data_IF_126128392658
#
_entry.id   IF_126128392658
#
_cell.length_a   1.000
_cell.length_b   1.000
_cell.length_c   1.000
_cell.angle_alpha   90.00
_cell.angle_beta   90.00
_cell.angle_gamma   90.00
#
_symmetry.space_group_name_H-M   'P 1'
#
loop_
_entity.id
_entity.type
_entity.pdbx_description
1 polymer ?
#
# COMPACT_ATOMS: atom_id res chain seq x y z
N UNK A 1 16.40 -14.36 7.32
CA UNK A 1 15.81 -14.08 5.50
C UNK A 1 16.28 -14.70 4.91
N UNK A 2 17.08 -15.49 4.79
CA UNK A 2 17.07 -16.69 3.40
C UNK A 2 16.67 -18.03 3.79
N UNK A 3 16.30 -18.11 4.63
CA UNK A 3 15.47 -19.53 5.47
C UNK A 3 13.93 -19.29 5.69
N UNK A 4 13.49 -17.68 5.47
CA UNK A 4 12.03 -17.71 5.28
C UNK A 4 11.49 -17.51 3.61
N UNK A 5 12.75 -16.74 3.17
CA UNK A 5 12.76 -16.85 1.27
C UNK A 5 12.23 -18.43 0.99
N UNK A 6 12.92 -19.32 1.54
CA UNK A 6 13.57 -20.51 0.88
C UNK A 6 12.02 -21.59 1.54
N UNK A 7 11.21 -20.94 3.05
CA UNK A 7 10.26 -21.57 3.88
C UNK A 7 8.64 -21.22 2.81
N UNK A 8 8.87 -19.71 2.11
CA UNK A 8 8.00 -19.56 1.43
C UNK A 8 7.79 -20.01 0.49
N UNK A 9 8.39 -20.29 -0.65
CA UNK A 9 8.98 -21.07 -1.93
C UNK A 9 8.28 -22.45 -1.56
N UNK A 10 9.09 -22.97 -0.77
CA UNK A 10 9.24 -24.40 -0.87
C UNK A 10 7.92 -25.16 -0.09
N UNK A 11 7.47 -24.35 1.08
CA UNK A 11 6.28 -24.97 1.80
C UNK A 11 6.52 -26.38 2.76
N UNK A 12 5.59 -26.50 3.48
CA UNK A 12 5.72 -28.14 4.09
C UNK A 12 4.55 -28.73 4.03
N UNK A 13 4.95 -29.59 3.18
CA UNK A 13 3.34 -30.93 3.48
C UNK A 13 3.18 -31.32 5.41
N UNK A 14 1.75 -31.48 6.01
CA UNK A 14 1.67 -31.84 7.28
C UNK A 14 0.09 -32.42 7.38
N UNK A 15 0.10 -33.57 8.23
CA UNK A 15 -1.12 -34.07 8.35
C UNK A 15 -2.12 -33.35 8.98
N UNK A 16 -1.53 -32.31 9.97
CA UNK A 16 -2.14 -31.02 10.35
C UNK A 16 -2.70 -30.01 9.84
N UNK A 17 -3.65 -29.81 8.94
CA UNK A 17 -4.14 -28.20 8.67
C UNK A 17 -3.18 -27.27 9.00
N UNK A 18 -3.14 -26.71 10.48
CA UNK A 18 -2.77 -26.18 10.96
C UNK A 18 -0.95 -25.65 10.55
N UNK A 19 -0.75 -26.58 10.14
CA UNK A 19 0.96 -26.51 9.85
C UNK A 19 1.09 -27.33 8.69
N UNK A 20 0.45 -27.27 7.49
CA UNK A 20 0.60 -27.43 6.30
C UNK A 20 0.52 -26.31 5.72
N UNK A 21 2.27 -25.86 5.12
CA UNK A 21 2.16 -25.18 4.58
C UNK A 21 2.35 -25.01 2.90
N UNK A 22 1.21 -24.84 1.77
CA UNK A 22 1.25 -25.07 0.74
C UNK A 22 2.53 -24.68 -0.30
N UNK A 23 3.66 -23.86 0.46
CA UNK A 23 4.55 -23.24 -0.61
C UNK A 23 4.00 -22.20 -1.56
N UNK A 24 5.41 -22.09 -2.78
CA UNK A 24 4.42 -21.36 -4.12
C UNK A 24 4.30 -19.84 -3.91
N UNK A 25 4.98 -19.20 -2.77
CA UNK A 25 5.21 -18.03 -2.47
C UNK A 25 6.14 -17.31 -3.23
N UNK A 26 6.05 -16.67 -4.28
CA UNK A 26 7.49 -15.90 -4.79
C UNK A 26 7.97 -14.85 -3.57
N UNK A 27 9.41 -14.33 -3.64
CA UNK A 27 9.93 -13.34 -2.74
C UNK A 27 11.03 -12.86 -4.02
N UNK A 28 11.33 -11.49 -3.72
CA UNK A 28 12.19 -10.49 -4.29
C UNK A 28 13.42 -10.15 -2.84
N UNK A 29 14.43 -10.14 -3.07
CA UNK A 29 15.76 -10.28 -2.36
C UNK A 29 16.03 -9.05 -2.84
N UNK A 30 16.42 -7.49 -2.19
CA UNK A 30 17.35 -6.81 -2.62
C UNK A 30 18.24 -6.83 -1.61
N UNK A 31 19.69 -6.98 -1.74
CA UNK A 31 20.72 -6.78 -0.57
C UNK A 31 21.59 -5.70 -0.99
N UNK A 32 22.19 -5.02 -0.05
CA UNK A 32 23.38 -4.22 -0.12
C UNK A 32 24.17 -4.34 0.95
N UNK A 33 25.60 -4.12 0.83
CA UNK A 33 26.46 -3.67 2.03
C UNK A 33 26.39 -2.88 3.14
N UNK A 34 25.42 -2.27 2.76
CA UNK A 34 25.57 -1.10 4.13
C UNK A 34 24.44 0.14 3.62
N UNK A 35 23.22 0.28 4.64
CA UNK A 35 22.49 1.59 4.00
C UNK A 35 23.07 2.77 4.44
N UNK A 36 23.84 3.25 3.44
CA UNK A 36 24.50 4.72 2.96
C UNK A 36 23.47 5.71 2.43
N UNK A 37 23.36 7.09 2.60
CA UNK A 37 22.53 8.26 1.97
C UNK A 37 22.12 7.76 0.83
N UNK A 38 22.90 7.41 -0.53
CA UNK A 38 23.39 7.05 -1.64
C UNK A 38 22.38 5.81 -2.07
N UNK A 39 22.36 4.70 -1.43
CA UNK A 39 22.10 3.01 -1.24
C UNK A 39 20.48 3.56 -0.77
N UNK A 40 20.06 4.41 0.46
CA UNK A 40 19.07 4.43 0.12
C UNK A 40 18.06 5.56 -0.69
N UNK A 41 18.61 6.72 -1.16
CA UNK A 41 18.09 7.13 -1.84
C UNK A 41 18.03 6.59 -3.34
N UNK A 42 18.99 5.20 -3.73
CA UNK A 42 18.78 4.55 -5.28
C UNK A 42 17.76 3.24 -4.82
N UNK A 43 17.87 3.04 -3.46
CA UNK A 43 16.47 1.97 -3.10
C UNK A 43 14.98 2.87 -3.34
N UNK A 44 14.69 4.18 -3.13
CA UNK A 44 13.74 4.49 -2.98
C UNK A 44 13.30 5.00 -4.70
N UNK A 45 14.37 5.42 -5.54
CA UNK A 45 14.48 5.65 -6.36
C UNK A 45 13.76 4.25 -7.63
N UNK A 46 14.27 3.18 -6.83
CA UNK A 46 13.75 1.55 -7.26
C UNK A 46 12.41 1.42 -7.40
N UNK A 47 11.78 2.00 -6.00
CA UNK A 47 10.72 1.31 -6.32
C UNK A 47 9.55 2.78 -6.58
N UNK A 48 9.97 4.02 -7.00
CA UNK A 48 9.18 5.20 -7.56
C UNK A 48 9.16 4.94 -9.11
N UNK A 49 10.35 4.30 -10.01
CA UNK A 49 10.52 3.83 -11.07
C UNK A 49 9.33 2.53 -11.04
N UNK A 50 9.36 1.89 -10.37
CA UNK A 50 8.57 0.77 -10.08
C UNK A 50 6.99 1.00 -9.91
N UNK A 51 6.28 1.84 -9.05
CA UNK A 51 5.08 2.49 -9.32
C UNK A 51 4.83 3.17 -10.60
N UNK A 52 5.41 3.99 -11.00
CA UNK A 52 5.46 4.45 -12.44
C UNK A 52 5.58 4.09 -13.64
N UNK A 53 6.49 3.17 -13.75
CA UNK A 53 5.89 1.85 -15.33
C UNK A 53 4.94 1.13 -15.12
N UNK A 54 4.14 1.01 -13.49
CA UNK A 54 3.41 -0.30 -13.49
C UNK A 54 1.24 1.05 -13.99
N UNK A 55 1.79 1.96 -13.40
CA UNK A 55 0.85 2.92 -13.89
C UNK A 55 0.60 2.94 -15.57
N UNK A 56 2.25 3.20 -16.10
CA UNK A 56 2.26 3.49 -17.94
C UNK A 56 1.52 1.97 -18.36
N UNK A 57 2.22 0.95 -17.53
CA UNK A 57 1.56 -0.19 -18.26
C UNK A 57 0.72 -0.65 -18.20
N UNK A 58 -0.37 -0.05 -16.97
CA UNK A 58 -1.83 -0.06 -17.07
C UNK A 58 -2.65 0.79 -17.82
N UNK A 59 -1.93 2.12 -18.49
CA UNK A 59 -2.35 3.17 -19.67
C UNK A 59 -3.22 4.47 -17.66
N UNK A 60 -2.41 4.36 -17.01
CA UNK A 60 -2.81 5.10 -15.65
C UNK A 60 -2.13 6.28 -15.52
N UNK A 61 -2.37 7.50 -15.09
CA UNK A 61 -1.63 8.32 -14.19
C UNK A 61 -1.31 8.32 -13.39
N UNK A 62 0.22 8.04 -13.01
CA UNK A 62 0.77 7.61 -11.36
C UNK A 62 1.04 8.52 -10.61
N UNK A 63 1.01 10.06 -10.97
CA UNK A 63 1.41 11.30 -10.53
C UNK A 63 -0.14 12.31 -10.53
N UNK A 64 -1.41 11.61 -10.77
CA UNK A 64 -2.93 12.37 -10.10
C UNK A 64 -2.76 11.67 -8.79
N UNK A 65 -4.18 12.55 -7.92
CA UNK A 65 -4.65 12.10 -6.96
C UNK A 65 -6.10 12.61 -7.04
N UNK A 66 -6.59 12.87 -7.63
CA UNK A 66 -8.25 13.33 -7.98
C UNK A 66 -9.25 13.02 -6.96
N UNK A 67 -8.82 11.67 -6.42
CA UNK A 67 -9.58 11.39 -5.12
C UNK A 67 -10.06 11.65 -4.22
N UNK A 68 -8.96 12.94 -3.44
CA UNK A 68 -8.80 13.40 -2.60
C UNK A 68 -9.93 14.32 -2.90
N UNK A 69 -10.35 15.35 -3.48
CA UNK A 69 -10.43 16.82 -3.64
C UNK A 69 -11.86 16.58 -2.95
N UNK A 70 -12.84 15.62 -3.57
CA UNK A 70 -14.30 15.85 -2.93
C UNK A 70 -14.47 15.61 -1.19
N UNK A 71 -13.65 14.56 -0.71
CA UNK A 71 -13.45 14.97 1.02
C UNK A 71 -12.85 16.11 1.30
N UNK A 72 -11.66 16.88 0.73
CA UNK A 72 -11.48 18.31 0.93
C UNK A 72 -12.43 19.26 0.92
N UNK A 73 -13.36 19.39 0.08
CA UNK A 73 -14.95 19.65 -0.07
C UNK A 73 -15.59 19.81 0.97
N UNK A 74 -15.84 18.25 1.29
CA UNK A 74 -17.03 18.31 2.24
C UNK A 74 -16.44 18.33 3.95
N UNK A 75 -15.13 18.22 4.22
CA UNK A 75 -14.90 18.36 4.83
C UNK A 75 -14.93 20.22 5.37
N UNK A 76 -14.29 20.83 4.18
CA UNK A 76 -15.02 22.45 4.57
C UNK A 76 -16.36 23.10 4.80
N UNK A 77 -17.27 21.84 4.19
CA UNK A 77 -18.46 22.03 4.12
C UNK A 77 -19.13 22.16 5.52
N UNK A 78 -18.20 20.81 6.46
CA UNK A 78 -18.53 20.56 8.06
C UNK A 78 -18.38 22.13 8.53
N UNK A 79 -16.94 21.96 8.46
CA UNK A 79 -16.54 23.43 9.22
C UNK A 79 -17.21 24.49 8.96
N UNK A 80 -17.83 24.41 8.13
CA UNK A 80 -18.40 25.89 7.75
C UNK A 80 -19.77 25.98 7.99
N UNK A 81 -20.70 24.66 9.31
CA UNK A 81 -21.86 24.43 9.19
C UNK A 81 -22.76 24.22 7.74
N UNK A 82 -22.40 24.43 6.68
CA UNK A 82 -23.34 23.83 5.46
C UNK A 82 -23.23 22.38 4.98
N UNK A 83 -23.57 21.64 5.74
CA UNK A 83 -23.78 20.36 5.70
C UNK A 83 -25.12 20.00 5.37
N UNK A 84 -25.26 19.13 4.52
CA UNK A 84 -26.40 18.63 3.57
C UNK A 84 -27.12 17.38 4.13
N UNK A 85 -28.10 16.87 4.45
CA UNK A 85 -29.05 15.83 5.43
C UNK A 85 -27.89 14.63 5.55
N UNK A 86 -27.31 13.80 4.79
CA UNK A 86 -26.26 12.90 4.70
C UNK A 86 -24.98 13.72 6.25
N UNK A 87 -24.71 14.16 4.99
CA UNK A 87 -23.30 14.66 6.33
C UNK A 87 -23.77 15.24 7.33
N UNK A 88 -25.11 16.02 7.71
CA UNK A 88 -25.69 15.74 9.29
C UNK A 88 -25.33 14.72 9.69
N UNK A 89 -26.03 13.73 9.10
CA UNK A 89 -26.53 12.73 10.34
C UNK A 89 -25.30 11.87 10.57
N UNK A 90 -24.23 11.38 9.60
CA UNK A 90 -22.89 11.01 10.12
C UNK A 90 -22.20 11.93 11.08
N UNK A 91 -22.08 13.59 10.75
CA UNK A 91 -21.55 14.57 11.61
C UNK A 91 -21.95 14.22 13.06
N UNK A 92 -23.50 14.03 13.16
CA UNK A 92 -23.78 14.00 14.52
C UNK A 92 -23.20 12.78 15.10
N UNK A 93 -23.19 11.65 14.52
CA UNK A 93 -22.99 10.17 15.23
C UNK A 93 -21.65 10.45 15.98
N UNK A 94 -20.69 10.93 15.79
CA UNK A 94 -19.75 11.13 15.79
C UNK A 94 -18.99 12.62 16.73
N UNK A 95 -20.25 13.21 17.13
CA UNK A 95 -20.27 15.10 18.25
C UNK A 95 -19.57 15.37 17.47
N UNK A 96 -19.66 15.95 15.58
CA UNK A 96 -19.01 16.67 15.23
C UNK A 96 -19.96 17.90 14.18
#
# INVERSE_FOLDING_TARGET
>A
LVAQIVAFAKGKKDANPNKNFPGERPSSLIRGARLTPEALGSLLAHYENKIMFQGFAWNLNSFDQEGVQLGKILTKHVLSGQMDETLKAYASMFDI
#
